data_IF_425228687317
#
_entry.id   IF_425228687317
#
_cell.length_a   1.000
_cell.length_b   1.000
_cell.length_c   1.000
_cell.angle_alpha   90.00
_cell.angle_beta   90.00
_cell.angle_gamma   90.00
#
_symmetry.space_group_name_H-M   'P 1'
#
loop_
_entity.id
_entity.type
_entity.pdbx_description
1 polymer ?
#
# COMPACT_ATOMS: atom_id res chain seq x y z
N UNK A 1 20.33 1.05 -35.80
CA UNK A 1 21.04 -0.12 -34.69
C UNK A 1 21.88 -0.92 -35.42
N UNK A 2 23.34 -0.96 -35.46
CA UNK A 2 24.25 -1.54 -35.92
C UNK A 2 24.04 -2.92 -35.65
N UNK A 3 24.59 -3.68 -36.93
CA UNK A 3 23.95 -5.27 -36.77
C UNK A 3 25.40 -5.38 -35.85
N UNK A 4 25.29 -6.39 -35.21
CA UNK A 4 26.59 -7.30 -34.23
C UNK A 4 27.82 -7.64 -35.19
N UNK A 5 27.26 -8.20 -36.11
CA UNK A 5 28.20 -8.73 -37.56
C UNK A 5 28.72 -7.55 -38.12
N UNK A 6 28.10 -6.55 -38.31
CA UNK A 6 28.66 -5.50 -39.37
C UNK A 6 29.79 -4.33 -38.41
N UNK A 7 29.25 -4.57 -36.91
CA UNK A 7 30.06 -4.15 -36.07
C UNK A 7 31.79 -4.44 -35.97
N UNK A 8 31.36 -6.26 -35.82
CA UNK A 8 33.05 -6.78 -35.86
C UNK A 8 33.56 -6.48 -36.95
N UNK A 9 32.78 -7.00 -38.38
CA UNK A 9 33.38 -6.45 -39.46
C UNK A 9 34.49 -5.23 -39.55
N UNK A 10 33.54 -4.28 -39.33
CA UNK A 10 33.83 -2.95 -39.20
C UNK A 10 35.24 -2.72 -38.64
N UNK A 11 35.22 -3.27 -37.19
CA UNK A 11 36.13 -3.49 -36.43
C UNK A 11 37.65 -4.50 -37.14
N UNK A 12 37.51 -4.97 -37.78
CA UNK A 12 38.17 -5.94 -38.19
C UNK A 12 38.83 -5.03 -39.30
N UNK A 13 38.30 -4.57 -40.50
CA UNK A 13 38.92 -3.27 -41.24
C UNK A 13 39.57 -2.13 -40.83
N UNK A 14 39.12 -1.87 -39.44
CA UNK A 14 39.79 -0.49 -38.87
C UNK A 14 41.13 -0.93 -38.29
N UNK A 15 40.83 -2.37 -38.07
CA UNK A 15 42.52 -2.65 -36.98
C UNK A 15 42.94 -3.38 -38.76
N UNK A 16 43.11 -3.72 -39.84
CA UNK A 16 43.39 -3.72 -41.44
C UNK A 16 44.15 -2.04 -41.16
N UNK A 17 43.27 -1.32 -41.19
CA UNK A 17 43.76 0.06 -41.66
C UNK A 17 44.80 0.66 -40.43
N UNK A 18 45.00 0.12 -39.37
CA UNK A 18 45.58 0.12 -38.09
C UNK A 18 47.12 0.00 -38.37
N UNK A 19 46.95 -1.31 -38.55
CA UNK A 19 48.40 -2.18 -39.46
C UNK A 19 49.25 -1.76 -40.48
N UNK A 20 48.08 -1.60 -41.34
CA UNK A 20 48.70 -0.89 -42.82
C UNK A 20 49.33 0.36 -42.16
N UNK A 21 48.68 1.37 -41.89
CA UNK A 21 49.33 3.05 -41.55
C UNK A 21 50.11 2.67 -40.60
N UNK A 22 50.15 1.67 -39.55
CA UNK A 22 51.18 1.27 -39.04
C UNK A 22 53.25 1.44 -39.31
N UNK A 23 52.57 0.27 -40.60
CA UNK A 23 53.53 -0.30 -41.09
C UNK A 23 54.55 0.48 -42.07
N UNK A 24 53.48 1.36 -42.77
CA UNK A 24 53.72 2.77 -43.45
C UNK A 24 54.08 4.07 -42.59
N UNK A 25 54.20 4.16 -41.37
CA UNK A 25 54.98 4.94 -40.99
C UNK A 25 56.11 4.36 -40.05
N UNK A 26 56.37 3.42 -39.85
CA UNK A 26 57.87 2.22 -39.87
C UNK A 26 58.72 2.43 -40.49
N UNK A 27 57.67 2.43 -41.96
CA UNK A 27 58.97 2.12 -43.09
C UNK A 27 59.51 3.72 -43.77
N UNK A 28 58.34 4.93 -43.20
CA UNK A 28 58.87 6.08 -43.70
C UNK A 28 60.09 6.60 -43.52
N UNK A 29 60.60 7.40 -44.93
CA UNK A 29 61.94 8.15 -44.06
C UNK A 29 61.68 9.03 -43.71
N UNK A 30 60.84 9.53 -42.71
CA UNK A 30 60.69 10.44 -41.56
C UNK A 30 61.69 9.89 -40.18
N UNK A 31 62.29 11.42 -39.63
CA UNK A 31 63.22 10.38 -38.53
C UNK A 31 63.16 11.01 -37.38
N UNK A 32 61.98 11.09 -37.49
CA UNK A 32 61.19 11.50 -36.00
C UNK A 32 60.87 10.14 -34.94
N UNK A 33 61.14 10.35 -34.09
CA UNK A 33 60.96 8.73 -32.98
C UNK A 33 59.75 8.55 -32.26
N UNK A 34 59.15 10.19 -32.21
CA UNK A 34 57.95 9.53 -31.91
C UNK A 34 56.68 9.08 -33.18
N UNK A 35 57.27 9.01 -34.90
CA UNK A 35 56.43 8.40 -35.75
C UNK A 35 56.59 7.30 -35.97
N UNK A 36 58.11 6.99 -35.72
CA UNK A 36 58.02 5.40 -35.38
C UNK A 36 57.49 4.95 -34.06
N UNK A 37 58.12 5.20 -33.02
CA UNK A 37 56.86 4.48 -31.67
C UNK A 37 55.13 4.53 -32.25
N UNK A 38 54.58 5.44 -32.69
CA UNK A 38 53.42 5.85 -32.94
C UNK A 38 53.26 4.35 -33.76
N UNK A 39 53.83 4.25 -35.36
CA UNK A 39 53.72 3.01 -36.27
C UNK A 39 53.80 1.94 -35.44
N UNK A 40 54.94 1.79 -35.00
CA UNK A 40 55.02 0.56 -33.75
C UNK A 40 53.47 0.41 -32.93
N UNK A 41 53.13 1.22 -31.66
CA UNK A 41 52.30 1.57 -31.42
C UNK A 41 50.46 0.85 -31.98
N UNK A 42 50.49 1.20 -33.30
CA UNK A 42 48.96 1.37 -33.75
C UNK A 42 49.57 -0.55 -34.71
N UNK A 43 50.29 -1.26 -34.87
CA UNK A 43 50.62 -2.57 -35.12
C UNK A 43 50.36 -3.25 -33.68
N UNK A 44 50.99 -3.04 -32.97
CA UNK A 44 50.52 -3.55 -31.28
C UNK A 44 48.57 -4.04 -31.17
N UNK A 45 47.87 -2.72 -31.56
CA UNK A 45 46.60 -2.36 -31.82
C UNK A 45 46.05 -2.87 -32.48
N UNK A 46 46.49 -3.18 -33.52
CA UNK A 46 45.81 -3.96 -34.79
C UNK A 46 45.60 -5.40 -34.22
N UNK A 47 46.72 -5.77 -33.86
CA UNK A 47 46.84 -7.08 -33.63
C UNK A 47 46.06 -7.68 -32.56
N UNK A 48 45.98 -6.62 -31.48
CA UNK A 48 45.00 -6.84 -30.25
C UNK A 48 43.06 -6.58 -30.63
N UNK A 49 43.37 -5.84 -31.38
CA UNK A 49 41.39 -5.65 -32.55
C UNK A 49 41.09 -7.11 -32.97
N UNK A 50 42.20 -7.57 -33.55
CA UNK A 50 41.82 -8.90 -34.60
C UNK A 50 41.63 -9.77 -33.45
N UNK A 51 42.26 -10.06 -32.47
CA UNK A 51 42.24 -11.34 -31.06
C UNK A 51 40.93 -10.90 -30.80
N UNK A 52 40.76 -9.66 -30.25
CA UNK A 52 39.34 -9.40 -29.57
C UNK A 52 38.09 -9.39 -30.09
N UNK A 53 37.96 -9.01 -31.73
CA UNK A 53 37.21 -9.16 -32.83
C UNK A 53 36.64 -10.93 -32.65
N UNK A 54 37.88 -11.70 -33.06
CA UNK A 54 37.93 -13.09 -33.13
C UNK A 54 37.25 -13.92 -31.85
N UNK A 55 37.77 -13.60 -31.02
CA UNK A 55 37.70 -14.11 -29.39
C UNK A 55 35.84 -13.63 -29.20
N UNK A 56 35.36 -12.63 -29.70
CA UNK A 56 34.17 -12.19 -29.19
C UNK A 56 32.79 -13.43 -28.70
N UNK A 57 32.79 -14.29 -29.60
CA UNK A 57 31.79 -15.94 -29.06
C UNK A 57 32.37 -16.24 -28.15
N UNK A 58 33.61 -16.29 -27.58
CA UNK A 58 34.58 -17.13 -26.86
C UNK A 58 34.04 -16.50 -25.30
N UNK A 59 33.99 -15.23 -25.27
CA UNK A 59 33.88 -14.02 -24.42
C UNK A 59 32.51 -14.67 -24.12
N UNK A 60 31.91 -14.28 -24.75
CA UNK A 60 30.10 -14.45 -24.51
C UNK A 60 29.90 -16.08 -23.96
N UNK A 61 30.58 -17.08 -24.30
CA UNK A 61 30.18 -18.13 -23.93
C UNK A 61 31.22 -18.20 -22.47
N UNK A 62 32.38 -17.62 -22.40
CA UNK A 62 33.05 -17.83 -20.63
C UNK A 62 32.17 -16.92 -20.07
N UNK A 63 31.30 -15.67 -20.42
CA UNK A 63 30.82 -14.88 -19.45
C UNK A 63 29.27 -16.19 -19.24
N UNK A 64 28.74 -17.21 -19.84
CA UNK A 64 27.39 -17.82 -19.79
C UNK A 64 28.01 -19.06 -18.78
N UNK A 65 29.18 -19.27 -19.00
CA UNK A 65 30.09 -20.57 -18.39
C UNK A 65 29.81 -19.99 -16.95
N UNK A 66 30.30 -18.82 -16.24
CA UNK A 66 30.97 -17.94 -15.21
C UNK A 66 29.34 -18.08 -14.29
N UNK A 67 28.82 -17.10 -15.31
CA UNK A 67 26.88 -17.38 -14.34
C UNK A 67 26.80 -18.69 -14.27
N UNK A 68 26.43 -19.57 -15.41
CA UNK A 68 26.25 -21.13 -15.17
C UNK A 68 26.68 -21.67 -13.59
N UNK A 69 27.70 -21.78 -13.33
CA UNK A 69 29.10 -22.32 -12.36
C UNK A 69 28.18 -21.67 -10.92
N UNK A 70 28.07 -20.36 -11.32
CA UNK A 70 27.73 -19.70 -9.70
C UNK A 70 26.27 -19.93 -9.47
N UNK A 71 25.54 -20.45 -10.55
CA UNK A 71 24.04 -20.87 -10.08
C UNK A 71 23.30 -19.38 -10.28
N UNK A 72 23.77 -18.31 -10.94
CA UNK A 72 23.18 -17.18 -11.12
C UNK A 72 22.64 -17.14 -12.52
N UNK A 73 21.24 -16.57 -11.96
CA UNK A 73 20.41 -16.85 -13.59
C UNK A 73 19.68 -15.07 -13.74
N UNK A 74 19.27 -14.81 -14.87
CA UNK A 74 18.80 -13.13 -14.46
C UNK A 74 17.24 -13.52 -14.25
N UNK A 75 16.45 -14.23 -14.01
CA UNK A 75 15.04 -14.52 -14.14
C UNK A 75 15.31 -14.60 -12.32
N UNK A 76 15.91 -15.27 -11.56
CA UNK A 76 16.30 -14.96 -10.15
C UNK A 76 16.13 -13.55 -9.35
N UNK A 77 17.43 -13.15 -10.01
CA UNK A 77 17.68 -11.05 -10.15
C UNK A 77 16.20 -10.55 -10.22
N UNK A 78 15.46 -11.00 -11.13
CA UNK A 78 14.17 -10.36 -11.64
C UNK A 78 13.12 -10.39 -11.00
N UNK A 79 12.95 -11.82 -10.70
CA UNK A 79 11.75 -11.92 -9.21
C UNK A 79 12.44 -11.41 -8.05
N UNK A 80 13.84 -11.47 -8.01
CA UNK A 80 14.45 -10.51 -6.32
C UNK A 80 13.78 -9.31 -6.55
N UNK A 81 14.13 -8.34 -7.68
CA UNK A 81 13.53 -7.22 -7.80
C UNK A 81 12.16 -6.59 -7.44
N UNK A 82 10.97 -7.66 -8.18
CA UNK A 82 9.98 -8.20 -8.07
C UNK A 82 9.46 -7.96 -7.25
N UNK A 83 9.91 -8.96 -6.32
CA UNK A 83 9.48 -9.09 -4.63
C UNK A 83 9.85 -7.51 -4.05
N UNK A 84 10.95 -6.96 -3.90
CA UNK A 84 11.17 -5.81 -3.86
C UNK A 84 10.81 -5.09 -3.63
N UNK A 85 10.36 -4.63 -4.71
CA UNK A 85 9.17 -3.05 -5.66
C UNK A 85 7.64 -3.66 -5.04
N UNK A 86 7.22 -4.61 -4.55
CA UNK A 86 5.90 -4.87 -4.22
C UNK A 86 5.96 -4.62 -2.78
N UNK A 87 6.98 -5.20 -2.06
CA UNK A 87 7.09 -4.72 -0.29
C UNK A 87 7.33 -3.05 -0.24
N UNK A 88 8.04 -2.63 -1.21
CA UNK A 88 7.98 -0.99 -1.27
C UNK A 88 6.95 -0.52 -1.45
N UNK A 89 6.09 -0.87 -2.22
CA UNK A 89 4.51 -0.51 -2.95
C UNK A 89 4.27 -0.65 -1.98
N UNK A 90 3.97 -1.56 -1.17
CA UNK A 90 2.99 -2.17 0.18
C UNK A 90 3.39 -1.04 1.25
N UNK A 91 4.55 -0.89 1.55
CA UNK A 91 4.85 0.02 2.48
C UNK A 91 4.42 1.70 2.34
N UNK A 92 4.67 1.85 1.29
CA UNK A 92 4.20 3.23 0.40
C UNK A 92 3.39 3.59 0.69
N UNK A 93 1.99 2.40 0.88
CA UNK A 93 0.69 2.71 0.66
C UNK A 93 0.21 2.47 1.84
N UNK A 94 0.88 1.80 2.72
CA UNK A 94 0.41 1.53 4.51
C UNK A 94 0.71 3.04 5.21
N UNK A 95 2.09 3.93 4.66
CA UNK A 95 2.21 5.29 5.56
C UNK A 95 1.36 6.51 4.83
N UNK A 96 1.16 6.70 3.54
CA UNK A 96 0.08 7.22 2.76
C UNK A 96 -1.44 7.11 3.86
N UNK A 97 -1.70 5.82 4.18
CA UNK A 97 -3.42 5.91 4.29
C UNK A 97 -2.94 6.19 5.61
N UNK A 98 -1.95 5.45 6.55
CA UNK A 98 -1.91 6.16 8.18
C UNK A 98 -1.65 7.40 8.25
N UNK A 99 -1.27 8.39 7.03
CA UNK A 99 -1.17 9.57 7.14
C UNK A 99 -2.57 10.28 7.19
N UNK A 100 -3.65 9.94 6.80
CA UNK A 100 -5.02 10.27 6.31
C UNK A 100 -5.77 9.96 7.78
N UNK A 101 -5.47 9.19 8.26
CA UNK A 101 -6.26 8.58 10.02
C UNK A 101 -5.57 9.04 10.80
N UNK A 102 -4.86 9.35 11.09
CA UNK A 102 -4.13 10.37 12.73
C UNK A 102 -5.44 10.79 12.83
N UNK A 103 -6.40 11.45 12.84
CA UNK A 103 -7.09 13.10 12.85
C UNK A 103 -6.65 13.86 13.86
N UNK A 104 -7.27 13.86 15.12
CA UNK A 104 -6.26 14.81 15.73
C UNK A 104 -4.55 15.14 16.24
N UNK A 105 -4.17 13.97 16.26
CA UNK A 105 -2.74 13.65 16.42
C UNK A 105 -1.74 13.87 14.93
N UNK A 106 -2.67 14.17 14.36
CA UNK A 106 -1.37 14.20 12.60
C UNK A 106 -0.24 15.07 12.89
N UNK A 107 -0.83 16.41 13.24
CA UNK A 107 0.41 17.47 13.26
C UNK A 107 1.62 17.16 14.21
N UNK A 108 1.58 15.97 15.10
CA UNK A 108 2.78 15.37 15.45
C UNK A 108 3.80 14.42 14.50
N UNK A 109 3.11 13.88 14.03
CA UNK A 109 2.96 12.42 13.41
C UNK A 109 3.57 12.77 11.61
N UNK A 110 2.59 14.10 10.85
CA UNK A 110 2.52 13.77 9.45
C UNK A 110 3.87 14.10 9.10
N UNK A 111 5.01 15.23 9.62
CA UNK A 111 5.92 15.63 9.36
C UNK A 111 6.95 13.81 9.36
N UNK A 112 6.76 13.08 10.39
CA UNK A 112 7.72 12.06 9.91
C UNK A 112 7.12 11.21 8.82
N UNK A 113 5.84 11.30 9.11
CA UNK A 113 5.59 9.97 7.99
C UNK A 113 5.44 10.53 6.51
N UNK A 114 5.52 11.93 6.41
CA UNK A 114 5.56 12.37 5.02
C UNK A 114 7.31 12.26 4.85
N UNK A 115 8.67 12.19 5.77
CA UNK A 115 9.50 12.01 5.33
C UNK A 115 10.17 10.50 5.10
N UNK A 116 9.55 9.71 5.88
CA UNK A 116 9.59 8.58 5.25
C UNK A 116 8.90 8.04 4.38
N UNK A 117 7.46 8.58 3.68
CA UNK A 117 7.01 8.18 2.46
C UNK A 117 7.93 8.58 1.00
N UNK A 118 8.56 10.08 1.28
CA UNK A 118 9.53 10.34 0.94
C UNK A 118 10.75 9.83 0.23
N UNK A 119 11.72 9.08 1.30
CA UNK A 119 12.62 8.17 0.83
C UNK A 119 12.05 6.91 0.77
N UNK A 120 10.81 6.29 1.17
CA UNK A 120 10.05 5.16 -0.07
C UNK A 120 9.65 5.39 -1.07
N UNK A 121 9.48 6.49 -1.60
CA UNK A 121 9.59 6.67 -3.26
C UNK A 121 10.72 7.10 -3.62
N UNK A 122 11.53 7.77 -2.66
CA UNK A 122 12.90 7.70 -3.37
C UNK A 122 13.77 6.27 -3.71
N UNK A 123 13.33 5.27 -2.84
CA UNK A 123 13.74 4.01 -2.67
C UNK A 123 12.93 3.01 -4.40
N UNK A 124 11.84 3.71 -4.14
CA UNK A 124 10.92 2.85 -5.78
C UNK A 124 11.31 3.45 -6.77
N UNK A 125 11.94 5.00 -6.94
CA UNK A 125 12.29 5.20 -8.14
C UNK A 125 14.18 4.64 -8.43
N UNK A 126 14.68 4.69 -7.61
CA UNK A 126 16.27 3.94 -7.15
C UNK A 126 16.04 2.39 -7.61
N UNK A 127 15.27 1.47 -7.17
CA UNK A 127 14.60 0.18 -8.12
C UNK A 127 14.46 0.16 -9.17
N UNK A 128 13.63 0.94 -9.57
CA UNK A 128 12.81 0.74 -10.85
C UNK A 128 13.93 1.48 -12.18
N UNK A 129 15.15 2.22 -11.78
CA UNK A 129 16.22 2.47 -12.55
C UNK A 129 17.24 1.92 -12.56
N UNK A 130 17.63 0.65 -10.97
CA UNK A 130 18.32 -0.41 -11.58
C UNK A 130 17.36 -1.54 -12.29
N UNK A 131 16.08 -1.81 -12.01
CA UNK A 131 15.32 -2.87 -13.30
C UNK A 131 15.38 -2.28 -14.53
N UNK A 132 15.76 -1.06 -15.23
CA UNK A 132 16.07 -0.38 -16.19
C UNK A 132 17.37 -0.86 -16.69
N UNK A 133 18.22 -0.38 -15.60
CA UNK A 133 19.92 -0.67 -16.06
C UNK A 133 20.16 -2.10 -16.20
N UNK A 134 19.14 -3.77 -15.29
CA UNK A 134 19.24 -4.77 -15.52
C UNK A 134 18.80 -5.37 -17.01
N UNK A 135 17.77 -4.61 -17.47
CA UNK A 135 17.03 -4.65 -18.64
C UNK A 135 18.07 -5.06 -19.21
N UNK A 136 18.96 -3.49 -19.82
CA UNK A 136 19.78 -3.00 -20.78
C UNK A 136 21.03 -3.88 -21.04
N UNK A 137 21.67 -4.26 -19.47
CA UNK A 137 23.11 -5.06 -19.64
C UNK A 137 22.12 -6.44 -20.19
N UNK A 138 21.48 -7.53 -19.43
CA UNK A 138 20.53 -8.84 -19.77
C UNK A 138 20.55 -8.45 -21.24
N UNK A 139 19.74 -7.90 -21.94
CA UNK A 139 19.42 -8.12 -23.24
C UNK A 139 20.24 -7.56 -24.11
N UNK A 140 21.45 -6.80 -24.02
CA UNK A 140 21.96 -5.49 -24.66
C UNK A 140 23.15 -5.80 -24.52
N UNK A 141 23.75 -6.91 -23.68
CA UNK A 141 25.53 -6.68 -22.98
C UNK A 141 25.97 -7.45 -24.50
N UNK A 142 25.78 -7.89 -25.60
CA UNK A 142 26.44 -8.15 -26.78
C UNK A 142 26.66 -7.12 -27.61
N UNK A 143 25.74 -5.96 -27.88
CA UNK A 143 25.51 -5.29 -28.59
C UNK A 143 26.77 -4.26 -28.38
N UNK A 144 26.82 -4.00 -27.08
CA UNK A 144 28.20 -3.00 -25.99
C UNK A 144 29.07 -3.21 -26.13
N UNK A 145 29.27 -4.69 -26.03
CA UNK A 145 30.62 -5.73 -25.75
C UNK A 145 31.23 -5.06 -27.62
N UNK A 146 30.35 -5.52 -28.79
CA UNK A 146 30.67 -5.11 -29.96
C UNK A 146 30.90 -3.69 -30.71
N UNK A 147 30.16 -2.88 -30.00
CA UNK A 147 30.74 -1.37 -30.04
C UNK A 147 31.47 -0.76 -29.28
N UNK A 148 31.84 -1.51 -27.83
CA UNK A 148 33.35 -1.33 -26.91
C UNK A 148 34.25 -1.81 -28.46
N UNK A 149 34.24 -2.96 -28.95
CA UNK A 149 35.50 -3.36 -29.78
C UNK A 149 35.65 -2.46 -30.97
N UNK A 150 34.51 -1.90 -31.76
CA UNK A 150 34.39 -0.72 -32.88
C UNK A 150 34.93 0.18 -32.08
N UNK A 151 34.48 1.02 -30.92
CA UNK A 151 35.22 2.28 -30.39
C UNK A 151 36.22 2.03 -30.59
N UNK A 152 36.88 1.05 -29.70
CA UNK A 152 38.73 0.47 -29.79
C UNK A 152 39.67 0.31 -30.94
N UNK A 153 38.32 0.38 -31.91
CA UNK A 153 39.58 -0.08 -32.76
C UNK A 153 39.58 0.89 -34.21
N UNK A 154 39.29 2.24 -33.78
CA UNK A 154 39.39 3.61 -34.32
C UNK A 154 40.34 3.97 -34.24
N UNK A 155 41.13 4.35 -35.63
CA UNK A 155 42.62 4.94 -35.28
C UNK A 155 43.50 5.78 -34.46
N UNK A 156 44.34 5.29 -34.39
CA UNK A 156 45.21 6.37 -33.78
C UNK A 156 45.15 5.85 -31.94
N UNK A 157 44.28 5.24 -31.29
CA UNK A 157 43.90 4.71 -29.97
C UNK A 157 43.40 5.39 -28.93
N UNK A 158 43.50 6.95 -29.84
CA UNK A 158 42.68 7.98 -29.27
C UNK A 158 41.34 7.28 -28.36
N UNK A 159 40.38 6.41 -28.48
CA UNK A 159 39.36 5.84 -28.19
C UNK A 159 39.00 4.74 -27.18
N UNK A 160 40.82 4.19 -27.26
CA UNK A 160 40.77 3.09 -26.43
C UNK A 160 40.08 2.42 -25.18
N UNK A 161 40.47 3.68 -24.65
CA UNK A 161 40.31 4.06 -23.09
C UNK A 161 38.19 3.66 -23.22
N UNK A 162 38.04 4.46 -23.89
CA UNK A 162 36.31 4.51 -24.11
C UNK A 162 36.12 2.90 -24.43
N UNK A 163 36.78 2.30 -25.84
CA UNK A 163 35.65 1.02 -26.00
C UNK A 163 36.31 -0.22 -25.07
N UNK A 164 37.74 0.15 -24.33
CA UNK A 164 37.61 -0.81 -22.66
C UNK A 164 36.89 -0.41 -21.98
N UNK A 165 36.45 0.28 -21.44
CA UNK A 165 34.84 0.85 -20.48
C UNK A 165 33.82 -0.28 -20.86
N UNK A 166 33.53 0.45 -22.03
CA UNK A 166 32.47 -0.70 -22.39
C UNK A 166 32.08 -1.88 -22.30
N UNK A 167 33.42 -2.52 -23.53
CA UNK A 167 33.69 -4.10 -23.00
C UNK A 167 33.61 -4.35 -21.44
N UNK A 168 34.62 -3.84 -20.73
CA UNK A 168 34.58 -4.27 -19.35
C UNK A 168 33.06 -4.16 -18.73
N UNK A 169 32.18 -2.89 -18.71
CA UNK A 169 31.14 -2.41 -18.29
C UNK A 169 30.02 -3.77 -18.27
N UNK A 170 30.14 -4.07 -19.99
CA UNK A 170 29.07 -5.09 -20.65
C UNK A 170 29.51 -6.87 -20.03
N UNK A 171 30.83 -7.06 -19.42
CA UNK A 171 31.37 -8.13 -19.16
C UNK A 171 31.02 -8.50 -17.03
N UNK A 172 31.53 -7.32 -16.58
CA UNK A 172 31.09 -6.92 -15.30
C UNK A 172 30.13 -7.18 -14.89
N UNK A 173 29.39 -6.38 -15.08
CA UNK A 173 27.82 -6.04 -14.97
C UNK A 173 26.87 -7.28 -15.48
N UNK A 174 27.43 -7.99 -16.89
CA UNK A 174 26.38 -8.94 -16.88
C UNK A 174 26.88 -10.40 -16.34
N UNK A 175 27.79 -10.68 -15.72
CA UNK A 175 28.26 -11.69 -14.51
C UNK A 175 27.55 -11.20 -13.10
N UNK A 176 28.39 -10.21 -12.67
CA UNK A 176 27.60 -9.49 -11.16
C UNK A 176 26.96 -8.88 -10.97
N UNK A 177 25.40 -8.35 -11.88
CA UNK A 177 24.14 -7.65 -11.60
C UNK A 177 23.55 -8.57 -11.42
N UNK A 178 23.82 -9.84 -11.75
CA UNK A 178 22.91 -11.27 -11.24
C UNK A 178 22.77 -11.79 -9.80
N UNK A 179 24.33 -11.39 -9.44
CA UNK A 179 24.87 -11.96 -8.03
C UNK A 179 24.42 -11.16 -6.62
N UNK A 180 23.60 -9.98 -7.42
CA UNK A 180 23.34 -8.53 -5.83
C UNK A 180 22.04 -9.43 -5.03
N UNK A 181 21.19 -9.95 -5.32
CA UNK A 181 20.75 -11.02 -4.43
C UNK A 181 21.47 -11.77 -3.40
N UNK A 182 22.29 -12.51 -3.39
CA UNK A 182 23.43 -12.99 -2.55
C UNK A 182 24.13 -12.40 -2.01
N UNK A 183 24.87 -11.01 -2.54
CA UNK A 183 25.20 -10.27 -1.88
C UNK A 183 24.45 -9.55 -0.31
N UNK A 184 22.90 -8.87 -0.78
CA UNK A 184 22.35 -8.15 -0.06
C UNK A 184 21.74 -9.58 1.30
N UNK A 185 21.58 -10.74 0.80
CA UNK A 185 20.94 -11.25 1.90
C UNK A 185 21.79 -12.43 2.96
N UNK A 186 22.87 -12.14 2.48
CA UNK A 186 24.22 -11.79 3.47
C UNK A 186 24.32 -10.85 4.52
N UNK A 187 23.69 -9.92 4.74
CA UNK A 187 23.44 -8.81 5.28
C UNK A 187 22.69 -8.70 6.41
N UNK A 188 21.56 -8.85 5.49
CA UNK A 188 20.52 -8.99 6.07
C UNK A 188 19.28 -9.55 5.33
N UNK A 189 18.04 -9.81 5.79
CA UNK A 189 17.16 -10.40 5.58
C UNK A 189 15.51 -9.35 4.94
N UNK A 190 15.27 -9.10 3.79
CA UNK A 190 14.35 -8.92 3.30
C UNK A 190 13.22 -8.55 4.18
N UNK A 191 12.33 -7.21 4.77
CA UNK A 191 11.51 -7.83 5.40
C UNK A 191 9.94 -7.95 4.65
N UNK A 192 8.93 -8.98 5.33
CA UNK A 192 8.45 -9.49 4.82
C UNK A 192 7.02 -8.03 4.38
N UNK A 193 6.06 -8.21 3.41
CA UNK A 193 5.20 -7.07 2.86
C UNK A 193 4.71 -6.87 4.77
N UNK A 194 4.01 -5.62 5.01
CA UNK A 194 3.56 -5.83 5.98
C UNK A 194 1.90 -6.51 6.10
N UNK A 195 2.08 -7.68 6.63
CA UNK A 195 1.23 -8.67 7.20
C UNK A 195 -0.20 -7.61 7.24
N UNK A 196 -0.92 -7.63 5.94
CA UNK A 196 -2.36 -7.12 6.38
C UNK A 196 -3.24 -7.56 6.96
N UNK A 197 -3.11 -8.05 8.44
CA UNK A 197 -3.68 -8.64 9.60
C UNK A 197 -5.22 -8.20 9.76
N UNK A 198 -5.51 -7.31 8.95
CA UNK A 198 -6.24 -6.16 9.00
C UNK A 198 -7.43 -6.69 7.91
N UNK A 199 -8.83 -6.85 8.85
CA UNK A 199 -10.09 -7.20 7.80
C UNK A 199 -11.15 -5.62 7.75
N UNK A 200 -11.77 -5.53 6.38
CA UNK A 200 -12.50 -4.80 5.92
C UNK A 200 -14.16 -5.12 5.68
N UNK A 201 -14.30 -5.38 7.09
CA UNK A 201 -15.53 -6.12 6.93
C UNK A 201 -16.89 -4.58 6.62
N UNK A 202 -18.22 -5.65 6.16
CA UNK A 202 -18.98 -4.74 5.76
C UNK A 202 -20.02 -5.06 7.11
N UNK A 203 -20.64 -4.31 7.90
CA UNK A 203 -21.27 -4.61 8.96
C UNK A 203 -22.81 -3.55 8.92
N UNK A 204 -23.90 -4.26 8.62
CA UNK A 204 -25.01 -4.04 8.72
C UNK A 204 -25.84 -4.08 9.96
N UNK A 205 -26.01 -2.94 10.22
CA UNK A 205 -26.39 -2.37 11.87
C UNK A 205 -28.14 -2.15 11.80
N UNK A 206 -28.98 -3.16 12.38
CA UNK A 206 -30.16 -2.93 12.45
C UNK A 206 -31.03 -2.78 14.43
N UNK A 207 -31.97 -2.36 14.22
CA UNK A 207 -32.65 -2.80 15.47
C UNK A 207 -33.45 -3.85 15.62
N UNK A 208 -33.70 -4.22 16.74
CA UNK A 208 -34.31 -6.04 17.15
C UNK A 208 -35.71 -6.09 16.24
N UNK A 209 -36.09 -4.98 15.48
CA UNK A 209 -37.18 -5.68 14.55
C UNK A 209 -36.86 -6.15 12.97
N UNK A 210 -35.38 -5.91 12.84
CA UNK A 210 -34.46 -5.82 11.62
C UNK A 210 -34.77 -4.88 10.52
N UNK A 211 -35.21 -3.42 11.20
CA UNK A 211 -35.39 -2.15 10.35
C UNK A 211 -33.89 -1.70 10.32
N UNK A 212 -33.45 -1.23 9.72
CA UNK A 212 -31.91 -0.91 9.14
C UNK A 212 -31.28 1.11 9.61
N UNK A 213 -30.39 0.58 11.10
CA UNK A 213 -29.89 2.45 11.53
C UNK A 213 -29.26 2.67 10.40
N UNK A 214 -29.80 3.45 9.55
CA UNK A 214 -28.49 4.98 9.03
C UNK A 214 -28.47 5.77 9.65
N UNK A 215 -27.31 6.40 8.89
CA UNK A 215 -27.09 7.74 9.46
C UNK A 215 -26.85 8.26 11.23
N UNK A 216 -26.01 6.77 11.41
CA UNK A 216 -26.00 6.79 12.82
C UNK A 216 -23.79 6.53 13.50
N UNK A 217 -23.50 6.35 14.35
CA UNK A 217 -22.27 6.29 14.86
C UNK A 217 -21.94 5.14 14.67
N UNK A 218 -21.40 3.93 14.60
CA UNK A 218 -20.46 2.74 15.30
C UNK A 218 -19.63 2.84 15.99
N UNK A 219 -19.49 2.23 17.42
CA UNK A 219 -18.30 2.20 17.80
C UNK A 219 -18.25 0.97 18.37
N UNK A 220 -16.64 0.44 17.87
CA UNK A 220 -16.76 -1.10 17.69
C UNK A 220 -15.36 -0.79 19.37
N UNK A 221 -15.89 -2.31 20.23
CA UNK A 221 -14.73 -2.26 20.92
C UNK A 221 -13.81 -3.58 21.49
N UNK A 222 -12.49 -3.81 21.63
CA UNK A 222 -12.33 -5.13 21.89
C UNK A 222 -13.19 -6.04 23.03
N UNK A 223 -13.69 -5.30 24.03
CA UNK A 223 -13.87 -6.04 24.92
C UNK A 223 -15.72 -5.68 25.69
N UNK A 224 -15.87 -6.69 25.91
CA UNK A 224 -17.56 -6.97 26.30
C UNK A 224 -17.79 -5.67 27.12
N UNK A 225 -17.11 -5.06 27.89
CA UNK A 225 -17.65 -4.12 29.27
C UNK A 225 -17.80 -2.50 28.50
N UNK A 226 -17.29 -2.42 27.23
CA UNK A 226 -17.39 -1.33 26.16
C UNK A 226 -17.23 -0.11 26.97
N UNK A 227 -15.98 -0.09 27.91
CA UNK A 227 -15.63 0.98 28.32
C UNK A 227 -15.71 2.50 27.66
N UNK A 228 -16.02 3.43 27.56
CA UNK A 228 -16.31 4.89 27.05
C UNK A 228 -14.69 5.11 26.77
N UNK A 229 -14.06 5.54 25.70
CA UNK A 229 -12.78 5.78 25.50
C UNK A 229 -11.68 4.59 25.01
N UNK A 230 -12.00 3.44 25.16
CA UNK A 230 -11.47 2.40 24.69
C UNK A 230 -11.92 1.96 23.34
N UNK A 231 -12.48 2.82 23.02
CA UNK A 231 -13.01 2.24 21.38
C UNK A 231 -12.34 1.67 20.43
N UNK A 232 -11.85 1.00 19.71
CA UNK A 232 -11.09 0.93 18.53
C UNK A 232 -10.78 1.73 17.14
N UNK A 233 -12.27 1.61 17.28
CA UNK A 233 -12.80 2.48 15.99
C UNK A 233 -14.11 3.17 16.14
N UNK A 234 -14.97 3.99 15.42
CA UNK A 234 -15.67 4.57 15.06
C UNK A 234 -16.02 4.50 14.11
N UNK A 235 -17.33 4.00 13.57
CA UNK A 235 -17.59 4.20 11.65
C UNK A 235 -19.01 4.75 11.30
N UNK A 236 -19.14 5.28 10.58
CA UNK A 236 -20.25 5.66 10.16
C UNK A 236 -20.95 5.08 9.67
N UNK A 237 -22.16 5.08 10.02
CA UNK A 237 -23.33 4.53 9.12
C UNK A 237 -23.66 4.99 8.02
N UNK A 238 -23.68 4.23 7.04
CA UNK A 238 -24.40 4.97 5.72
C UNK A 238 -26.01 5.15 5.94
N UNK A 239 -26.84 5.77 4.79
CA UNK A 239 -28.34 5.87 4.61
C UNK A 239 -28.81 4.24 4.53
N UNK A 240 -28.05 3.05 3.86
CA UNK A 240 -28.71 1.74 4.08
C UNK A 240 -28.52 1.27 5.08
N UNK A 241 -27.63 1.61 6.48
CA UNK A 241 -27.57 0.95 8.11
C UNK A 241 -26.45 0.20 7.56
N UNK A 242 -25.43 0.18 6.48
CA UNK A 242 -24.12 -0.36 6.38
C UNK A 242 -22.83 0.66 6.83
N UNK A 243 -22.27 0.07 8.04
CA UNK A 243 -21.00 0.38 8.11
C UNK A 243 -20.33 -0.48 7.25
N UNK A 244 -18.97 0.17 6.45
CA UNK A 244 -17.90 -0.17 5.94
C UNK A 244 -17.23 0.26 6.11
N UNK A 245 -16.20 -0.61 6.60
CA UNK A 245 -14.32 -0.50 6.95
C UNK A 245 -13.87 -0.30 5.80
N UNK A 246 -14.02 1.30 4.87
CA UNK A 246 -13.01 1.31 3.83
C UNK A 246 -11.96 1.96 3.77
N UNK A 247 -11.25 2.00 5.06
CA UNK A 247 -10.32 2.78 6.03
C UNK A 247 -9.18 2.02 6.29
N UNK A 248 -8.32 1.99 5.94
CA UNK A 248 -6.86 1.52 6.69
C UNK A 248 -6.48 2.19 8.12
N UNK A 249 -6.09 1.59 8.78
CA UNK A 249 -5.78 0.14 9.26
C UNK A 249 -6.82 -0.66 9.13
N UNK A 250 -8.39 -0.90 9.15
CA UNK A 250 -9.04 -1.81 9.26
C UNK A 250 -8.85 -2.82 10.74
N UNK A 251 -10.12 -3.28 10.90
CA UNK A 251 -9.72 -3.92 12.02
C UNK A 251 -8.93 -5.33 12.39
N UNK A 252 -8.18 -5.44 13.14
CA UNK A 252 -7.13 -6.57 13.43
C UNK A 252 -8.33 -8.03 13.40
N UNK A 253 -7.56 -8.59 12.66
CA UNK A 253 -8.60 -9.96 12.23
C UNK A 253 -8.12 -11.07 13.22
N UNK A 254 -8.90 -12.10 13.61
CA UNK A 254 -9.09 -13.21 14.55
C UNK A 254 -9.19 -12.97 15.72
N UNK A 255 -10.36 -11.96 15.42
CA UNK A 255 -10.40 -11.48 17.37
C UNK A 255 -12.24 -11.05 17.23
N UNK A 256 -12.68 -10.84 18.40
CA UNK A 256 -14.11 -10.96 18.72
C UNK A 256 -13.92 -9.25 18.86
N UNK A 257 -15.18 -8.42 18.18
CA UNK A 257 -15.47 -7.12 18.84
C UNK A 257 -16.66 -7.00 19.18
N UNK A 258 -17.45 -6.24 19.71
CA UNK A 258 -18.46 -6.15 20.63
C UNK A 258 -18.72 -4.34 19.80
N UNK A 259 -20.41 -3.85 19.91
CA UNK A 259 -20.68 -2.34 19.50
C UNK A 259 -21.55 -1.94 19.86
N UNK A 260 -21.42 -0.76 20.33
CA UNK A 260 -22.38 0.52 20.58
C UNK A 260 -22.90 1.07 19.28
N UNK A 261 -24.45 2.10 19.24
CA UNK A 261 -24.32 2.60 18.37
C UNK A 261 -24.71 4.58 19.08
N UNK A 262 -24.05 5.07 18.25
CA UNK A 262 -24.26 6.44 19.22
C UNK A 262 -25.13 7.15 17.83
N UNK A 263 -26.40 7.60 17.98
CA UNK A 263 -27.39 8.35 17.08
C UNK A 263 -27.74 9.37 18.14
N UNK A 264 -28.65 10.59 17.48
CA UNK A 264 -29.35 11.51 18.54
C UNK A 264 -28.61 11.89 19.64
N UNK A 265 -27.40 11.69 20.28
CA UNK A 265 -26.66 12.00 21.49
C UNK A 265 -27.02 10.77 22.44
N UNK A 266 -27.43 9.83 22.05
CA UNK A 266 -27.69 8.76 22.96
C UNK A 266 -26.35 7.70 22.37
N UNK A 267 -25.98 6.85 23.64
CA UNK A 267 -25.05 5.68 23.18
C UNK A 267 -26.09 4.45 23.36
N UNK A 268 -26.53 3.49 22.32
CA UNK A 268 -27.47 2.30 22.30
C UNK A 268 -26.64 1.04 22.58
N UNK A 269 -26.63 -0.04 23.51
CA UNK A 269 -25.71 -0.74 23.44
C UNK A 269 -26.67 -2.39 22.73
N UNK A 270 -25.30 -2.71 21.91
CA UNK A 270 -26.00 -4.09 21.37
C UNK A 270 -25.19 -5.42 21.87
N UNK A 271 -26.03 -6.32 22.15
CA UNK A 271 -25.51 -7.15 22.30
C UNK A 271 -24.67 -8.39 21.66
N UNK A 272 -24.55 -7.81 20.37
CA UNK A 272 -24.35 -8.38 19.47
C UNK A 272 -22.50 -8.53 19.33
N UNK A 273 -22.14 -9.75 18.89
CA UNK A 273 -20.66 -9.53 18.79
C UNK A 273 -20.24 -10.41 17.92
N UNK A 274 -18.84 -9.91 17.35
CA UNK A 274 -18.35 -9.98 15.66
C UNK A 274 -17.06 -10.93 15.84
N UNK A 275 -17.17 -12.12 15.40
CA UNK A 275 -15.74 -12.48 15.13
C UNK A 275 -15.24 -13.00 13.52
N UNK A 276 -14.02 -11.75 13.74
CA UNK A 276 -13.44 -11.38 11.99
C UNK A 276 -12.84 -12.57 12.02
N UNK A 277 -12.62 -13.36 10.76
CA UNK A 277 -12.12 -14.44 10.83
C UNK A 277 -10.59 -13.54 9.68
N UNK A 278 -9.81 -14.60 9.66
CA UNK A 278 -8.27 -13.98 8.78
C UNK A 278 -9.12 -14.04 7.29
N UNK A 279 -9.83 -14.80 6.83
CA UNK A 279 -10.62 -14.69 5.40
C UNK A 279 -11.55 -13.47 5.17
N UNK A 280 -11.62 -12.59 6.24
CA UNK A 280 -11.75 -11.36 5.58
C UNK A 280 -10.70 -10.28 5.49
N UNK A 281 -9.57 -10.48 5.68
CA UNK A 281 -8.07 -10.10 5.17
C UNK A 281 -8.49 -9.77 3.26
N UNK A 282 -8.82 -11.21 2.96
CA UNK A 282 -8.60 -11.36 1.18
C UNK A 282 -9.73 -10.90 0.46
N UNK A 283 -11.01 -11.56 1.06
CA UNK A 283 -12.55 -11.07 0.93
C UNK A 283 -13.44 -10.41 1.55
N UNK A 284 -14.31 -9.88 0.77
CA UNK A 284 -15.61 -8.90 1.32
C UNK A 284 -15.96 -9.99 2.48
N UNK A 285 -16.09 -9.67 3.38
CA UNK A 285 -16.97 -10.09 4.53
C UNK A 285 -18.26 -9.24 5.06
N UNK A 286 -19.10 -9.90 4.91
CA UNK A 286 -20.79 -9.05 5.47
C UNK A 286 -21.02 -9.71 6.53
N UNK A 287 -21.23 -8.67 7.57
CA UNK A 287 -21.84 -9.24 9.38
C UNK A 287 -23.05 -8.37 9.50
N UNK A 288 -23.73 -9.08 10.32
CA UNK A 288 -25.17 -8.10 11.01
C UNK A 288 -25.14 -8.03 12.48
N UNK A 289 -25.41 -7.09 12.96
CA UNK A 289 -25.43 -6.66 14.30
C UNK A 289 -27.18 -6.10 14.58
N UNK A 290 -27.49 -6.59 15.31
CA UNK A 290 -28.81 -5.91 16.35
C UNK A 290 -28.55 -5.17 17.53
N UNK A 291 -28.68 -3.60 17.29
CA UNK A 291 -28.83 -3.20 18.54
C UNK A 291 -29.83 -3.03 19.40
N UNK A 292 -30.08 -3.92 20.61
CA UNK A 292 -30.72 -4.06 21.65
C UNK A 292 -31.38 -2.80 22.13
N UNK A 293 -30.57 -1.67 22.43
CA UNK A 293 -30.99 -0.64 22.77
C UNK A 293 -31.89 -0.03 21.71
N UNK A 294 -32.50 -0.53 20.44
CA UNK A 294 -33.31 0.36 19.66
C UNK A 294 -34.65 -0.70 19.63
N UNK A 295 -35.90 -0.79 20.03
CA UNK A 295 -37.07 -0.98 19.72
C UNK A 295 -37.57 -1.00 18.35
N UNK A 296 -37.53 -0.11 17.71
CA UNK A 296 -38.18 0.37 16.67
C UNK A 296 -37.51 1.32 15.86
N UNK A 297 -36.86 1.69 14.41
CA UNK A 297 -36.75 2.96 14.36
C UNK A 297 -37.43 2.60 12.96
N UNK A 298 -37.69 4.14 12.53
CA UNK A 298 -37.93 4.51 10.46
C UNK A 298 -36.51 5.52 10.51
N UNK A 299 -35.58 5.09 10.19
CA UNK A 299 -34.29 5.98 9.59
C UNK A 299 -33.93 6.43 8.68
N UNK A 300 -33.68 7.52 8.94
CA UNK A 300 -32.70 8.99 9.93
C UNK A 300 -34.14 9.46 10.21
N UNK A 301 -35.64 8.97 10.00
CA UNK A 301 -36.74 10.14 10.85
C UNK A 301 -37.19 9.67 12.23
N UNK A 302 -37.15 8.81 12.83
CA UNK A 302 -37.70 8.42 14.29
C UNK A 302 -37.28 6.82 14.74
N UNK A 303 -36.80 7.10 16.34
CA UNK A 303 -36.24 5.80 17.10
C UNK A 303 -36.59 5.88 18.29
N UNK A 304 -37.55 4.58 18.67
CA UNK A 304 -37.84 4.29 19.83
C UNK A 304 -36.74 3.51 20.59
N UNK A 305 -36.38 4.03 21.89
CA UNK A 305 -35.64 2.85 22.41
C UNK A 305 -36.37 1.79 23.50
N UNK A 306 -35.70 0.83 23.43
CA UNK A 306 -35.84 -0.27 24.19
C UNK A 306 -36.19 -0.03 25.84
N UNK A 307 -37.59 -0.01 26.39
CA UNK A 307 -38.06 0.00 27.77
C UNK A 307 -37.05 -0.85 28.39
N UNK A 308 -36.63 -0.86 29.73
CA UNK A 308 -35.65 -1.71 30.32
C UNK A 308 -36.51 -2.92 30.99
N UNK A 309 -37.96 -2.51 30.90
CA UNK A 309 -38.69 -3.36 31.79
C UNK A 309 -39.85 -4.40 30.75
N UNK A 310 -39.30 -4.27 29.25
CA UNK A 310 -39.57 -5.34 28.32
C UNK A 310 -39.42 -6.72 28.52
N UNK A 311 -41.06 -6.67 27.88
CA UNK A 311 -40.85 -8.46 28.33
C UNK A 311 -41.55 -9.46 26.85
N UNK A 312 -42.22 -8.59 26.11
CA UNK A 312 -42.76 -8.90 24.85
C UNK A 312 -43.38 -7.91 23.92
N UNK A 313 -42.71 -7.49 22.92
CA UNK A 313 -43.38 -6.87 22.04
C UNK A 313 -43.49 -7.22 20.13
N UNK A 314 -44.70 -6.54 19.91
CA UNK A 314 -44.97 -6.95 18.19
C UNK A 314 -44.90 -5.42 18.05
N UNK A 315 -44.51 -5.57 17.02
CA UNK A 315 -44.71 -3.80 15.91
C UNK A 315 -45.17 -3.98 14.99
N UNK A 316 -45.56 -3.31 14.22
CA UNK A 316 -46.17 -3.01 12.82
C UNK A 316 -45.75 -1.72 12.36
N UNK A 317 -45.36 -1.18 11.57
CA UNK A 317 -45.13 -0.16 11.07
C UNK A 317 -45.17 0.06 9.67
N UNK A 318 -46.06 1.17 9.23
CA UNK A 318 -45.95 1.67 8.03
C UNK A 318 -45.16 2.53 7.55
N UNK A 319 -44.41 2.53 7.04
CA UNK A 319 -42.93 3.70 6.86
C UNK A 319 -43.25 5.00 5.63
N UNK A 320 -44.39 4.62 5.12
CA UNK A 320 -45.20 5.34 3.78
C UNK A 320 -45.95 6.80 4.65
N UNK A 321 -46.84 6.03 5.80
CA UNK A 321 -47.77 7.16 6.41
C UNK A 321 -47.10 7.55 7.16
N UNK A 322 -46.20 7.20 8.22
CA UNK A 322 -45.30 7.55 9.20
C UNK A 322 -45.98 7.20 10.53
N UNK A 323 -46.49 5.42 10.25
CA UNK A 323 -47.20 5.24 11.16
C UNK A 323 -46.28 4.31 11.73
N UNK A 324 -45.87 3.98 13.29
CA UNK A 324 -45.73 3.29 13.95
C UNK A 324 -46.68 2.64 14.86
N UNK A 325 -47.29 1.54 15.16
CA UNK A 325 -48.23 0.48 16.64
C UNK A 325 -47.23 -0.40 17.44
N UNK A 326 -47.18 -0.55 18.29
CA UNK A 326 -46.41 -1.26 19.22
C UNK A 326 -47.43 -1.25 20.57
N UNK A 327 -47.65 -3.18 20.08
CA UNK A 327 -47.80 -4.26 21.04
C UNK A 327 -46.55 -4.02 21.95
N UNK A 328 -46.59 -4.02 23.44
CA UNK A 328 -45.82 -4.26 24.76
C UNK A 328 -45.98 -4.50 25.65
N UNK A 329 -45.43 -5.75 26.19
CA UNK A 329 -45.94 -5.91 27.54
C UNK A 329 -44.73 -5.66 28.88
N UNK A 330 -44.42 -4.83 29.94
CA UNK A 330 -44.10 -4.49 30.57
C UNK A 330 -44.13 -4.67 31.87
N UNK A 331 -43.35 -5.16 32.94
CA UNK A 331 -42.66 -5.88 34.00
C UNK A 331 -43.74 -4.87 35.29
N UNK A 332 -42.81 -3.58 35.04
CA UNK A 332 -42.93 -2.40 36.01
C UNK A 332 -43.15 -1.38 35.18
N UNK A 333 -43.78 -0.02 35.53
CA UNK A 333 -43.97 0.90 35.01
C UNK A 333 -42.49 1.84 34.52
N UNK A 334 -42.63 1.92 33.06
CA UNK A 334 -41.52 2.54 32.54
C UNK A 334 -41.52 3.33 31.46
N UNK A 335 -40.32 4.47 31.00
CA UNK A 335 -40.49 5.44 30.32
C UNK A 335 -40.35 5.12 28.69
N UNK A 336 -41.29 5.09 28.11
CA UNK A 336 -41.11 5.31 26.83
C UNK A 336 -40.41 6.39 26.34
N UNK A 337 -39.17 6.01 25.40
CA UNK A 337 -38.57 7.69 25.25
C UNK A 337 -38.81 7.12 23.21
N UNK A 338 -39.10 8.30 23.09
CA UNK A 338 -38.66 8.44 21.31
C UNK A 338 -38.22 9.59 21.23
N UNK A 339 -37.15 9.37 19.78
CA UNK A 339 -36.43 10.37 19.17
C UNK A 339 -36.38 10.54 17.92
N UNK A 340 -36.36 12.21 18.07
CA UNK A 340 -36.94 12.96 16.51
C UNK A 340 -36.13 13.67 16.26
N UNK A 341 -35.69 13.69 15.24
CA UNK A 341 -34.87 15.40 14.48
C UNK A 341 -35.56 16.39 14.19
N UNK A 342 -35.58 17.52 14.32
CA UNK A 342 -36.18 18.62 14.01
C UNK A 342 -37.07 18.69 12.76
N UNK A 343 -36.60 17.97 11.94
CA UNK A 343 -37.34 17.90 10.80
C UNK A 343 -38.58 16.92 10.54
N UNK A 344 -38.86 16.13 11.74
CA UNK A 344 -39.78 15.04 12.00
C UNK A 344 -40.31 15.60 12.82
N UNK A 345 -42.03 15.35 12.73
CA UNK A 345 -42.84 16.27 13.34
C UNK A 345 -44.06 14.99 13.78
N UNK A 346 -44.17 14.69 15.12
CA UNK A 346 -44.90 13.54 15.94
C UNK A 346 -46.37 14.54 15.93
N UNK A 347 -47.12 13.99 15.39
CA UNK A 347 -48.42 14.66 14.90
C UNK A 347 -49.56 14.00 16.49
N UNK A 348 -49.47 12.65 16.85
CA UNK A 348 -50.45 11.96 17.84
C UNK A 348 -49.23 11.13 18.18
N UNK A 349 -49.84 10.95 19.57
CA UNK A 349 -49.88 9.48 20.53
C UNK A 349 -50.95 9.09 21.25
N UNK A 350 -51.23 7.89 20.94
CA UNK A 350 -52.28 6.95 21.46
C UNK A 350 -51.46 5.93 22.12
N UNK A 351 -52.44 5.88 23.35
CA UNK A 351 -52.33 4.14 24.09
C UNK A 351 -53.34 3.50 24.27
N UNK A 352 -53.48 2.67 24.08
CA UNK A 352 -55.10 1.66 24.40
C UNK A 352 -56.03 2.32 23.65
N UNK A 353 -55.82 3.05 22.77
CA UNK A 353 -56.53 3.94 21.93
C UNK A 353 -57.04 5.06 22.03
N UNK A 354 -56.83 5.67 23.13
CA UNK A 354 -56.74 7.02 23.88
C UNK A 354 -55.31 7.83 23.24
N UNK A 355 -56.01 8.84 22.99
CA UNK A 355 -54.77 10.10 22.34
C UNK A 355 -54.38 10.71 23.53
N UNK A 356 -52.89 10.72 23.72
CA UNK A 356 -52.40 11.32 24.92
C UNK A 356 -51.78 11.81 24.61
N UNK A 357 -51.07 13.09 25.48
CA UNK A 357 -49.94 13.95 25.14
C UNK A 357 -48.37 13.13 26.26
N UNK A 358 -47.52 13.72 25.27
CA UNK A 358 -45.99 13.48 26.37
C UNK A 358 -45.93 14.04 27.21
N UNK A 359 -45.17 13.32 28.00
CA UNK A 359 -44.85 13.89 29.58
C UNK A 359 -43.97 14.94 29.92
N UNK A 360 -42.95 14.81 28.96
CA UNK A 360 -41.32 15.81 29.13
C UNK A 360 -40.90 15.44 27.48
N UNK A 361 -40.27 16.65 27.29
CA UNK A 361 -39.92 16.61 25.63
C UNK A 361 -38.79 17.62 26.29
N UNK A 362 -37.53 16.88 25.81
CA UNK A 362 -36.19 17.31 25.79
C UNK A 362 -35.20 17.91 24.26
N UNK A 363 -34.67 19.20 24.30
CA UNK A 363 -33.75 18.98 23.10
C UNK A 363 -32.54 18.24 23.36
N UNK A 364 -32.15 18.81 22.28
CA UNK A 364 -31.02 17.69 21.81
C UNK A 364 -30.38 18.25 20.68
N UNK A 365 -28.62 18.36 20.67
CA UNK A 365 -27.82 18.32 19.85
C UNK A 365 -27.19 17.30 19.44
N UNK A 366 -26.75 16.74 17.97
CA UNK A 366 -25.57 15.66 17.68
C UNK A 366 -25.41 16.16 16.61
N UNK A 367 -24.07 15.34 16.34
CA UNK A 367 -23.67 15.61 14.56
C UNK A 367 -23.92 17.18 14.08
N UNK A 368 -24.08 18.07 14.29
CA UNK A 368 -24.89 18.96 13.50
C UNK A 368 -26.78 18.74 13.43
N UNK A 369 -27.06 17.97 13.71
CA UNK A 369 -28.48 17.74 14.18
C UNK A 369 -28.98 18.45 15.40
N UNK A 370 -30.10 19.12 14.59
CA UNK A 370 -31.11 19.13 16.55
C UNK A 370 -32.57 18.40 16.44
N UNK A 371 -32.93 18.01 17.63
CA UNK A 371 -34.23 17.50 18.03
C UNK A 371 -34.48 17.57 19.28
N UNK A 372 -35.47 16.11 19.31
CA UNK A 372 -36.31 16.46 20.49
C UNK A 372 -36.56 15.13 21.02
N UNK A 373 -36.00 14.69 22.24
CA UNK A 373 -36.08 13.59 23.18
C UNK A 373 -38.13 13.32 23.54
N UNK A 374 -39.14 12.97 23.67
CA UNK A 374 -39.84 12.70 23.96
C UNK A 374 -40.61 11.43 25.01
N UNK A 375 -40.77 11.82 25.95
CA UNK A 375 -40.77 10.58 27.50
C UNK A 375 -42.14 10.71 27.33
N UNK A 376 -42.31 9.25 28.30
CA UNK A 376 -44.00 8.96 28.27
C UNK A 376 -43.70 7.84 29.61
N UNK A 377 -44.51 8.24 30.26
CA UNK A 377 -44.20 7.31 31.32
C UNK A 377 -45.69 5.89 31.28
N UNK A 378 -45.37 5.07 31.03
CA UNK A 378 -46.47 3.99 30.64
C UNK A 378 -46.40 3.29 32.06
N UNK A 379 -47.67 2.60 32.65
CA UNK A 379 -47.82 1.75 33.28
C UNK A 379 -47.63 0.21 33.36
N UNK A 380 -47.08 -0.54 34.39
CA UNK A 380 -46.86 -2.05 34.08
C UNK A 380 -47.79 -2.69 33.20
N UNK A 381 -47.96 -3.23 32.69
CA UNK A 381 -49.15 -4.57 31.79
C UNK A 381 -48.79 -4.49 30.19
N UNK A 382 -49.68 -4.96 29.47
CA UNK A 382 -50.41 -5.04 27.98
C UNK A 382 -50.68 -3.66 27.74
N UNK A 383 -49.90 -3.11 26.91
CA UNK A 383 -50.26 -1.75 26.44
C UNK A 383 -50.14 -1.83 24.44
N UNK A 384 -51.00 -0.90 24.07
CA UNK A 384 -51.17 -0.60 22.68
C UNK A 384 -50.72 0.69 22.56
N UNK A 385 -49.32 0.80 21.87
CA UNK A 385 -48.63 2.10 21.41
C UNK A 385 -49.00 2.55 20.02
N UNK A 386 -49.47 3.52 19.80
CA UNK A 386 -49.49 4.31 18.60
C UNK A 386 -49.30 5.26 18.27
N UNK A 387 -48.35 5.66 17.33
CA UNK A 387 -47.13 6.98 17.36
C UNK A 387 -47.58 7.14 15.42
N UNK A 388 -47.69 8.46 15.26
CA UNK A 388 -48.02 8.99 14.19
C UNK A 388 -47.30 10.59 13.73
N UNK A 389 -46.12 10.08 12.66
CA UNK A 389 -45.31 11.67 12.26
C UNK A 389 -45.40 11.26 10.85
N UNK A 390 -45.25 12.68 10.83
CA UNK A 390 -44.63 13.38 9.54
C UNK A 390 -43.08 13.52 9.15
N UNK A 391 -42.74 12.75 7.79
CA UNK A 391 -41.54 12.90 7.59
C UNK A 391 -40.99 14.53 6.47
N UNK A 392 -40.42 15.43 7.41
CA UNK A 392 -39.54 16.28 6.58
C UNK A 392 -38.71 16.00 5.95
N UNK A 393 -37.75 16.99 5.07
CA UNK A 393 -36.50 16.66 4.68
C UNK A 393 -35.32 16.16 5.50
N UNK A 394 -34.15 15.06 4.85
CA UNK A 394 -33.32 15.11 6.09
C UNK A 394 -32.56 15.69 5.68
N UNK A 395 -31.48 16.14 7.11
CA UNK A 395 -30.12 16.54 7.26
C UNK A 395 -29.44 15.55 7.29
N UNK A 396 -28.17 15.44 6.55
CA UNK A 396 -27.08 14.77 6.97
C UNK A 396 -26.14 14.73 8.07
N UNK A 397 -26.19 13.98 9.47
CA UNK A 397 -24.91 14.03 10.39
C UNK A 397 -23.70 14.43 10.04
N UNK A 398 -22.89 15.40 10.61
CA UNK A 398 -21.27 15.16 10.83
C UNK A 398 -20.64 14.39 10.98
N UNK A 399 -20.23 12.92 10.64
CA UNK A 399 -19.80 12.44 11.38
C UNK A 399 -18.15 11.93 10.77
N UNK A 400 -17.53 11.79 12.23
CA UNK A 400 -16.20 11.68 11.42
C UNK A 400 -15.52 10.43 12.51
N UNK A 401 -14.81 9.69 11.48
CA UNK A 401 -14.32 8.21 11.63
C UNK A 401 -13.23 8.41 12.44
N UNK A 402 -13.15 7.16 13.52
CA UNK A 402 -11.76 7.55 14.71
C UNK A 402 -11.07 6.07 14.27
N UNK A 403 -9.39 6.13 14.07
CA UNK A 403 -9.14 4.55 14.60
C UNK A 403 -8.14 5.01 15.78
N UNK A 404 -8.28 4.09 16.41
CA UNK A 404 -6.80 3.81 17.42
C UNK A 404 -5.65 3.09 17.18
N UNK A 405 -5.13 3.66 16.32
CA UNK A 405 -3.72 2.91 15.90
C UNK A 405 -2.77 2.67 17.52
N UNK A 406 -2.39 1.38 17.56
CA UNK A 406 -1.47 1.30 18.54
C UNK A 406 0.10 1.64 18.28
N UNK A 407 0.90 2.39 19.64
CA UNK A 407 1.96 2.46 19.35
C UNK A 407 3.74 2.06 19.16
N UNK A 408 3.08 0.25 19.37
CA UNK A 408 3.46 -0.29 19.00
C UNK A 408 3.95 -1.06 17.30
N UNK A 409 2.93 -0.46 16.83
CA UNK A 409 2.63 -1.33 15.20
C UNK A 409 3.20 0.01 14.39
N UNK A 410 3.38 1.20 15.02
CA UNK A 410 3.70 2.25 14.60
C UNK A 410 5.82 2.31 14.66
N UNK A 411 6.10 1.68 15.65
CA UNK A 411 7.10 1.18 16.01
C UNK A 411 7.75 0.16 14.65
N UNK A 412 7.40 -0.71 15.40
CA UNK A 412 7.55 -1.95 14.24
C UNK A 412 7.57 -1.88 12.46
N UNK A 413 6.40 -0.62 12.39
CA UNK A 413 6.43 -0.50 10.85
C UNK A 413 7.74 0.79 10.43
N UNK A 414 7.62 1.58 11.51
CA UNK A 414 9.10 2.25 11.06
C UNK A 414 10.33 1.43 11.48
N UNK A 415 10.88 0.61 12.11
CA UNK A 415 12.02 -0.26 11.75
C UNK A 415 11.78 -1.61 10.55
N UNK A 416 10.90 -1.61 10.38
CA UNK A 416 11.07 -2.15 8.97
C UNK A 416 10.77 -1.18 7.45
N UNK A 417 10.42 -0.21 7.52
CA UNK A 417 10.97 0.46 6.54
C UNK A 417 12.29 1.23 6.53
N UNK A 418 12.76 1.38 7.87
CA UNK A 418 13.95 1.38 7.70
C UNK A 418 15.05 0.59 6.99
N UNK A 419 14.81 -0.46 7.83
CA UNK A 419 15.42 -2.12 6.82
C UNK A 419 15.74 -2.10 5.44
N UNK A 420 14.04 -2.13 5.36
CA UNK A 420 13.85 -1.44 3.74
C UNK A 420 14.75 -0.62 2.45
N UNK A 421 14.66 0.85 3.56
CA UNK A 421 15.55 1.39 2.78
C UNK A 421 16.85 0.66 2.74
N UNK A 422 17.57 0.11 3.65
CA UNK A 422 19.12 -0.30 3.45
C UNK A 422 18.84 -1.23 2.39
N UNK A 423 18.01 -1.99 2.04
CA UNK A 423 17.88 -3.15 1.02
C UNK A 423 17.83 -2.42 0.02
N UNK A 424 16.75 -1.75 -0.35
CA UNK A 424 16.20 -0.77 -1.62
C UNK A 424 17.23 -0.43 -2.26
N UNK A 425 17.67 0.93 -1.24
CA UNK A 425 18.64 2.16 -1.80
C UNK A 425 20.44 1.34 -1.13
N UNK A 426 20.61 1.41 0.22
CA UNK A 426 22.09 1.86 0.66
C UNK A 426 22.89 0.69 -0.05
N UNK A 427 22.31 -0.67 -0.06
CA UNK A 427 23.09 -1.89 -0.14
C UNK A 427 23.27 -2.06 -1.77
N UNK A 428 22.53 -1.83 -2.80
CA UNK A 428 22.11 -1.57 -4.21
C UNK A 428 23.06 -0.83 -4.75
N UNK A 429 23.56 0.40 -4.07
CA UNK A 429 23.98 1.26 -4.37
C UNK A 429 25.45 1.67 -4.34
N UNK A 430 25.89 0.76 -3.03
CA UNK A 430 27.24 0.29 -2.84
C UNK A 430 27.28 -0.71 -3.37
N UNK A 431 26.85 -1.74 -3.89
CA UNK A 431 27.75 -3.11 -4.73
C UNK A 431 27.44 -2.27 -6.43
N UNK A 432 26.95 -1.60 -6.49
CA UNK A 432 27.14 -0.83 -7.86
C UNK A 432 28.02 0.12 -7.85
N UNK A 433 28.74 0.83 -6.60
CA UNK A 433 30.11 1.26 -6.62
C UNK A 433 31.14 0.22 -6.68
N UNK A 434 30.60 -1.12 -6.58
CA UNK A 434 32.02 -1.88 -6.16
C UNK A 434 32.26 -2.52 -8.08
N UNK A 435 30.95 -2.61 -8.58
CA UNK A 435 31.27 -3.00 -9.72
C UNK A 435 31.75 -2.01 -10.80
N UNK A 436 31.57 -0.63 -10.69
CA UNK A 436 31.88 0.62 -11.14
C UNK A 436 33.73 0.66 -11.20
N UNK A 437 34.07 -0.21 -9.68
CA UNK A 437 35.66 -0.13 -9.52
C UNK A 437 36.21 -0.95 -10.18
N UNK A 438 35.15 -2.42 -10.12
CA UNK A 438 35.76 -3.83 -11.16
C UNK A 438 35.72 -3.22 -12.50
N UNK A 439 34.90 -2.28 -12.89
CA UNK A 439 34.62 -2.12 -14.48
C UNK A 439 35.79 -1.35 -14.64
N UNK A 440 36.70 -0.66 -14.08
CA UNK A 440 37.45 0.27 -14.37
C UNK A 440 38.69 -0.51 -14.01
N UNK A 441 38.70 -1.32 -13.34
CA UNK A 441 39.93 -2.36 -13.47
C UNK A 441 40.45 -3.62 -14.20
N UNK A 442 39.19 -3.69 -15.07
CA UNK A 442 39.17 -4.33 -15.71
C UNK A 442 39.73 -3.67 -16.95
N UNK A 443 38.81 -2.15 -17.08
CA UNK A 443 39.25 -1.98 -18.76
C UNK A 443 40.43 -0.82 -18.39
N UNK A 444 41.44 -0.91 -17.22
CA UNK A 444 42.62 -0.75 -17.09
C UNK A 444 43.54 -1.70 -17.74
N UNK A 445 43.38 -3.05 -17.57
CA UNK A 445 43.87 -4.00 -17.86
C UNK A 445 43.49 -4.32 -19.28
N UNK A 446 42.79 -4.06 -19.94
CA UNK A 446 42.00 -4.59 -21.66
C UNK A 446 43.08 -3.41 -22.01
N UNK A 447 42.82 -1.88 -21.65
CA UNK A 447 43.25 -1.14 -22.34
C UNK A 447 45.45 -0.88 -22.71
N UNK A 448 45.57 -1.99 -21.36
CA UNK A 448 47.22 -1.49 -21.01
C UNK A 448 47.80 -3.08 -21.83
N UNK A 449 46.72 -3.99 -22.34
CA UNK A 449 47.45 -5.37 -22.94
C UNK A 449 48.70 -5.45 -22.58
N UNK A 450 49.15 -6.51 -21.98
CA UNK A 450 50.25 -7.66 -21.53
C UNK A 450 51.17 -7.27 -21.86
N UNK A 451 51.85 -6.19 -20.79
CA UNK A 451 52.96 -6.08 -21.06
C UNK A 451 53.97 -6.35 -21.19
#
# INVERSE_FOLDING_TARGET
MIQISLALELSFYLGLLNYVLGTLLLGSPIPFPSVKRLGALMIKDAIVIWILASSFTLILNLVSYIKAVLGLSWESFHDWIGKLLFVVTSYLTSTKITSYTLGSISSFFSPIISRITSLLSASLVSLIALKILSIIVSTRSPDIIALGVLIYSIPLGIFKRAGALLISFALVFSIALPAMPLFISTLITIPDAPDNKNAYPYIEVRDITGGLLGGSLLLVYPTPDKTPGSEEATIPVNEQGIAAINLTPGLPANRRYYFSLEMFGWILYSSSSIEIGGECIETTCRYEITVDGVLASDSPYIVIQTPPTLVNYVIYKDAERGYIRILMGLTNPSVLIVMAPAYTIIRSLSIDGNTTYWDDKRPWSWAGLDGYSYYKLVDGGTHVIEIQYAKGNPSKPMLYPYYNIQQEDLLMLASNIILLLFVATIFPTVYLTLLGMATYSLARLIEKGAR
#
